data_IF_673898700321
#
_entry.id   IF_673898700321
#
_cell.length_a   1.000
_cell.length_b   1.000
_cell.length_c   1.000
_cell.angle_alpha   90.00
_cell.angle_beta   90.00
_cell.angle_gamma   90.00
#
_symmetry.space_group_name_H-M   'P 1'
#
loop_
_entity.id
_entity.type
_entity.pdbx_description
1 polymer ?
#
# COMPACT_ATOMS: atom_id res chain seq x y z
N UNK A 1 -8.13 -15.33 -5.59
CA UNK A 1 -8.75 -13.63 -6.25
C UNK A 1 -7.84 -12.35 -5.42
N UNK A 2 -8.22 -12.00 -4.20
CA UNK A 2 -7.97 -10.70 -3.63
C UNK A 2 -6.06 -10.63 -3.49
N UNK A 3 -5.62 -12.06 -2.83
CA UNK A 3 -4.18 -12.53 -2.79
C UNK A 3 -3.54 -11.99 -4.77
N UNK A 4 -4.44 -12.69 -5.46
CA UNK A 4 -3.72 -12.91 -6.79
C UNK A 4 -3.31 -11.69 -7.63
N UNK A 5 -4.07 -10.57 -7.01
CA UNK A 5 -3.26 -8.68 -7.52
C UNK A 5 -2.95 -8.00 -6.69
N UNK A 6 -2.83 -8.71 -4.98
CA UNK A 6 -2.05 -7.30 -4.06
C UNK A 6 -0.76 -7.31 -4.62
N UNK A 7 0.16 -8.10 -5.40
CA UNK A 7 2.12 -8.41 -5.51
C UNK A 7 1.47 -6.94 -6.43
N UNK A 8 0.71 -7.52 -7.67
CA UNK A 8 0.84 -5.96 -8.55
C UNK A 8 0.42 -4.98 -8.20
N UNK A 9 -0.49 -4.72 -7.12
CA UNK A 9 -0.47 -3.45 -7.02
C UNK A 9 0.30 -2.80 -6.00
N UNK A 10 0.59 -3.68 -5.45
CA UNK A 10 1.93 -3.64 -4.56
C UNK A 10 2.96 -2.76 -5.58
N UNK A 11 3.40 -3.40 -6.06
CA UNK A 11 4.69 -2.76 -7.25
C UNK A 11 4.37 -1.62 -7.75
N UNK A 12 2.92 -1.26 -8.80
CA UNK A 12 2.56 -0.30 -9.37
C UNK A 12 2.47 0.93 -7.62
N UNK A 13 2.37 0.70 -6.51
CA UNK A 13 2.24 1.46 -5.42
C UNK A 13 4.58 1.87 -4.93
N UNK A 14 4.94 0.91 -5.16
CA UNK A 14 6.64 1.02 -5.93
C UNK A 14 7.00 2.12 -6.30
N UNK A 15 6.90 1.40 -7.78
CA UNK A 15 6.85 2.79 -8.89
C UNK A 15 6.62 4.05 -8.54
N UNK A 16 4.89 4.51 -7.97
CA UNK A 16 4.89 5.61 -8.39
C UNK A 16 5.35 6.84 -6.50
N UNK A 17 5.68 5.81 -6.12
CA UNK A 17 6.61 6.16 -4.39
C UNK A 17 7.80 6.11 -4.12
N UNK A 18 8.31 5.36 -5.01
CA UNK A 18 9.63 5.18 -4.81
C UNK A 18 9.39 3.94 -3.54
N UNK A 19 10.65 3.11 -4.06
CA UNK A 19 11.23 2.26 -2.83
C UNK A 19 11.72 2.79 -1.90
N UNK A 20 10.90 2.94 -0.78
CA UNK A 20 11.04 3.57 1.01
C UNK A 20 12.08 2.51 0.95
N UNK A 21 12.71 2.39 1.07
CA UNK A 21 13.86 0.96 2.05
C UNK A 21 13.55 1.60 3.10
N UNK A 22 13.87 0.75 4.22
CA UNK A 22 14.17 1.51 5.50
C UNK A 22 14.86 2.56 5.94
N UNK A 23 15.72 3.19 5.17
CA UNK A 23 16.20 3.97 5.12
C UNK A 23 15.65 5.54 4.66
N UNK A 24 14.67 5.48 4.00
CA UNK A 24 13.91 6.49 3.43
C UNK A 24 12.87 7.22 4.40
N UNK A 25 12.85 6.34 5.07
CA UNK A 25 12.06 6.88 6.64
C UNK A 25 12.15 7.85 7.42
N UNK A 26 11.34 9.28 6.81
CA UNK A 26 11.88 10.74 7.14
C UNK A 26 12.14 10.74 8.68
N UNK A 27 13.24 10.75 8.72
CA UNK A 27 13.78 11.56 9.50
C UNK A 27 13.69 12.11 10.57
N UNK A 28 11.68 12.28 10.90
CA UNK A 28 10.88 13.07 12.07
C UNK A 28 10.97 12.61 13.28
N UNK A 29 11.97 12.61 14.07
CA UNK A 29 12.09 12.30 15.31
C UNK A 29 10.93 11.75 15.63
N UNK A 30 10.61 10.71 16.41
CA UNK A 30 10.04 9.99 17.30
C UNK A 30 8.46 9.56 16.86
N UNK A 31 8.11 9.60 15.17
CA UNK A 31 6.96 8.63 14.19
C UNK A 31 7.94 7.74 13.77
N UNK A 32 6.36 6.51 13.56
CA UNK A 32 6.43 5.15 13.00
C UNK A 32 6.53 5.41 11.91
N UNK A 33 7.63 5.24 11.38
CA UNK A 33 7.56 5.42 9.65
C UNK A 33 7.01 3.78 9.29
N UNK A 34 5.88 3.46 8.69
CA UNK A 34 5.72 2.65 7.72
C UNK A 34 6.51 2.70 6.89
N UNK A 35 5.96 1.47 5.97
CA UNK A 35 6.37 1.07 4.89
C UNK A 35 5.18 1.60 3.64
N UNK A 36 5.29 3.01 2.94
CA UNK A 36 4.43 3.80 2.96
C UNK A 36 3.73 2.87 1.55
N UNK A 37 4.47 1.96 0.35
CA UNK A 37 3.97 1.61 -1.00
C UNK A 37 3.16 0.57 -0.20
N UNK A 38 3.42 -0.58 0.87
CA UNK A 38 2.73 -1.28 1.66
C UNK A 38 1.73 -1.11 1.81
N UNK A 39 1.25 -0.05 2.92
CA UNK A 39 0.03 0.33 3.08
C UNK A 39 -0.32 0.98 1.91
N UNK A 40 -0.08 1.72 0.92
CA UNK A 40 -1.00 2.42 -0.08
C UNK A 40 -1.58 1.31 -0.81
N UNK A 41 -0.77 0.20 -0.99
CA UNK A 41 -1.15 -1.05 -1.74
C UNK A 41 -2.62 -1.46 -1.26
N UNK A 42 -2.61 -1.66 0.08
CA UNK A 42 -3.76 -2.75 1.25
C UNK A 42 -5.39 -1.20 1.21
N UNK A 43 -4.61 0.23 1.46
CA UNK A 43 -5.72 1.13 1.05
C UNK A 43 -6.48 1.11 -0.33
N UNK A 44 -5.62 1.16 -1.51
CA UNK A 44 -5.68 0.85 -2.61
C UNK A 44 -7.42 -0.45 -3.07
N UNK A 45 -6.92 -1.01 -2.74
CA UNK A 45 -7.54 -2.74 -2.58
C UNK A 45 -8.43 -2.55 -1.79
N UNK A 46 -8.38 -1.49 -0.18
CA UNK A 46 -9.68 -1.63 0.17
C UNK A 46 -10.73 -0.76 -0.12
N UNK A 47 -9.67 0.50 -1.19
CA UNK A 47 -10.80 1.43 -1.58
C UNK A 47 -11.72 0.61 -2.84
N UNK A 48 -10.80 -0.04 -3.37
CA UNK A 48 -11.33 -1.06 -4.97
C UNK A 48 -12.80 -2.00 -5.05
N UNK A 49 -12.31 -2.64 -2.93
CA UNK A 49 -14.15 -3.95 -2.75
C UNK A 49 -14.42 -3.24 -1.98
N UNK A 50 -14.25 -2.08 -1.51
CA UNK A 50 -15.51 -0.99 -0.86
C UNK A 50 -15.39 -1.48 0.81
N UNK A 51 -14.07 -2.11 1.26
CA UNK A 51 -13.58 -2.36 2.37
C UNK A 51 -13.91 -1.41 3.57
N UNK A 52 -14.37 -1.82 4.50
CA UNK A 52 -14.38 -0.96 5.97
C UNK A 52 -12.78 -0.87 6.34
N UNK A 53 -12.49 0.54 6.91
CA UNK A 53 -10.71 0.18 7.73
C UNK A 53 -10.39 -0.72 8.81
N UNK A 54 -12.10 -1.77 9.47
CA UNK A 54 -11.68 -2.74 10.06
C UNK A 54 -11.41 -4.09 9.25
N UNK A 55 -12.27 -3.85 8.02
CA UNK A 55 -11.84 -5.19 7.07
C UNK A 55 -10.49 -5.25 6.65
N UNK A 56 -10.01 -4.18 6.32
CA UNK A 56 -8.50 -3.76 5.98
C UNK A 56 -7.45 -4.13 7.01
N UNK A 57 -7.94 -3.91 8.30
CA UNK A 57 -7.18 -4.90 9.45
C UNK A 57 -7.37 -6.18 9.62
N UNK A 58 -8.48 -7.12 9.54
CA UNK A 58 -8.48 -8.40 9.83
C UNK A 58 -7.84 -8.74 8.46
N UNK A 59 -7.56 -8.53 7.36
CA UNK A 59 -6.91 -8.89 5.96
C UNK A 59 -5.60 -8.69 6.61
N UNK A 60 -5.11 -7.68 7.04
CA UNK A 60 -3.71 -7.75 7.55
C UNK A 60 -3.17 -8.51 8.23
N UNK A 61 -4.38 -9.08 9.33
CA UNK A 61 -3.99 -10.05 10.68
C UNK A 61 -3.89 -11.46 10.06
N UNK A 62 -4.70 -11.39 8.89
CA UNK A 62 -4.80 -13.45 7.75
C UNK A 62 -3.67 -13.24 7.16
N UNK A 63 -3.28 -11.94 6.53
CA UNK A 63 -2.65 -11.71 5.99
C UNK A 63 -0.34 -11.70 6.04
N UNK A 64 -0.51 -11.27 7.47
CA UNK A 64 0.20 -11.31 8.28
C UNK A 64 2.12 -11.66 7.25
N UNK A 65 1.99 -12.95 7.45
CA UNK A 65 2.98 -13.06 6.88
C UNK A 65 3.27 -12.88 5.10
N UNK A 66 2.44 -12.50 4.45
CA UNK A 66 2.68 -12.27 2.90
C UNK A 66 3.25 -10.35 3.46
N UNK A 67 2.56 -9.63 4.44
CA UNK A 67 3.26 -8.38 4.81
C UNK A 67 4.66 -8.34 5.38
N UNK A 68 5.20 -9.60 6.20
CA UNK A 68 6.68 -9.16 6.16
C UNK A 68 7.32 -9.80 4.97
N UNK A 69 6.64 -10.51 4.27
CA UNK A 69 8.04 -11.24 3.58
C UNK A 69 8.02 -9.58 2.10
N UNK A 70 6.71 -8.76 2.26
CA UNK A 70 7.16 -7.73 1.89
C UNK A 70 7.15 -6.12 2.04
N UNK A 71 8.13 -6.28 3.71
CA UNK A 71 8.86 -5.37 4.25
C UNK A 71 8.66 -5.12 5.28
N UNK A 72 7.30 -5.76 6.07
CA UNK A 72 7.18 -5.21 7.09
C UNK A 72 7.58 -5.71 8.06
N UNK A 73 8.25 -4.77 9.33
CA UNK A 73 9.40 -5.27 10.08
C UNK A 73 8.81 -5.28 11.43
N UNK A 74 7.48 -4.67 11.40
CA UNK A 74 7.21 -4.59 12.58
C UNK A 74 6.45 -5.54 13.36
N UNK A 75 6.58 -6.19 14.63
CA UNK A 75 5.66 -6.57 15.48
C UNK A 75 4.21 -7.21 14.98
N UNK A 76 3.84 -6.32 15.18
CA UNK A 76 2.24 -6.18 14.63
C UNK A 76 1.98 -5.89 13.37
N UNK A 77 0.65 -6.35 13.07
CA UNK A 77 -0.07 -5.95 11.66
C UNK A 77 -0.08 -4.59 11.73
N UNK A 78 -0.59 -4.01 10.55
CA UNK A 78 -1.39 -2.33 10.54
C UNK A 78 -2.41 -2.35 11.33
N UNK A 79 -3.05 -1.58 11.94
CA UNK A 79 -3.97 -1.02 12.46
C UNK A 79 -5.41 -0.04 11.89
N UNK A 80 -6.18 -0.35 12.04
CA UNK A 80 -7.66 0.80 11.51
C UNK A 80 -6.69 1.90 11.69
N UNK A 81 -6.15 2.45 12.72
CA UNK A 81 -5.74 3.70 13.31
C UNK A 81 -4.57 4.18 12.25
N UNK A 82 -3.76 3.62 11.70
CA UNK A 82 -2.81 3.69 10.88
C UNK A 82 -3.31 4.02 9.59
N UNK A 83 -4.44 3.40 8.82
CA UNK A 83 -4.92 3.39 7.61
C UNK A 83 -5.83 4.81 7.80
N UNK A 84 -6.25 5.47 8.88
CA UNK A 84 -7.23 6.04 9.06
C UNK A 84 -6.46 7.34 8.95
N UNK A 85 -5.05 7.05 9.16
CA UNK A 85 -4.20 8.97 9.34
C UNK A 85 -3.69 8.52 7.92
N UNK A 86 -3.11 7.81 7.35
CA UNK A 86 -2.82 7.58 5.80
C UNK A 86 -3.67 8.32 4.26
N UNK A 87 -5.37 7.56 5.20
CA UNK A 87 -6.41 8.15 4.19
C UNK A 87 -6.80 9.53 4.17
N UNK A 88 -6.46 10.85 5.01
CA UNK A 88 -6.47 11.83 5.48
C UNK A 88 -5.51 12.87 4.53
N UNK A 89 -4.33 11.80 4.32
CA UNK A 89 -2.92 12.39 3.25
C UNK A 89 -3.40 11.98 1.53
N UNK A 90 -4.16 11.19 1.60
CA UNK A 90 -4.29 10.55 0.12
C UNK A 90 -5.02 11.41 -0.74
N UNK A 91 -4.07 12.07 -2.01
CA UNK A 91 -4.85 12.45 -2.81
C UNK A 91 -5.61 11.90 -4.28
N UNK A 92 -6.67 12.35 -4.72
CA UNK A 92 -6.99 11.69 -6.12
C UNK A 92 -6.12 11.22 -6.79
N UNK A 93 -5.73 11.85 -6.73
CA UNK A 93 -4.41 12.36 -8.31
C UNK A 93 -3.31 11.21 -7.84
N UNK A 94 -3.03 10.83 -6.25
CA UNK A 94 -2.10 9.70 -6.46
C UNK A 94 -2.58 8.45 -6.86
N UNK A 95 -4.22 8.29 -6.51
CA UNK A 95 -4.67 6.82 -6.70
C UNK A 95 -4.70 6.72 -8.07
N UNK A 96 -5.08 8.05 -8.68
CA UNK A 96 -5.23 7.50 -10.20
C UNK A 96 -3.49 7.20 -11.25
N UNK A 97 -2.62 8.23 -10.72
CA UNK A 97 -1.25 7.33 -11.04
C UNK A 97 -1.06 6.09 -10.97
N UNK A 98 -1.28 5.38 -9.30
CA UNK A 98 -1.29 4.16 -8.67
C UNK A 98 -2.11 3.43 -10.18
N UNK A 99 -3.36 3.40 -10.47
CA UNK A 99 -4.42 2.92 -11.34
C UNK A 99 -3.63 3.05 -13.09
N UNK A 100 -3.28 4.50 -12.92
CA UNK A 100 -2.58 4.39 -14.51
C UNK A 100 -1.42 2.68 -14.63
N UNK A 101 -0.50 3.10 -13.69
CA UNK A 101 0.71 2.16 -13.52
C UNK A 101 0.28 0.48 -13.26
N UNK A 102 -0.90 0.00 -12.75
CA UNK A 102 -1.45 -1.06 -12.73
C UNK A 102 -2.02 -1.45 -14.17
N UNK A 103 -2.53 -0.97 -15.24
CA UNK A 103 -3.43 -0.86 -16.16
C UNK A 103 -1.70 -0.98 -17.01
N UNK A 104 -0.84 -0.17 -16.74
CA UNK A 104 -0.17 -0.50 -17.81
C UNK A 104 1.34 -1.71 -17.55
N UNK A 105 1.18 -2.01 -16.52
CA UNK A 105 1.91 -3.38 -16.11
C UNK A 105 0.91 -4.73 -16.35
N UNK A 106 -0.27 -4.28 -16.41
CA UNK A 106 -1.45 -5.81 -17.31
C UNK A 106 -1.40 -5.59 -18.88
N UNK A 107 -0.42 -4.30 -19.36
CA UNK A 107 -0.61 -4.25 -20.94
C UNK A 107 -1.96 -3.43 -21.69
N UNK A 108 -2.67 -2.92 -20.49
CA UNK A 108 -3.94 -2.41 -21.02
C UNK A 108 -3.59 -1.09 -21.93
N UNK A 109 -2.55 -0.33 -21.08
CA UNK A 109 -2.39 1.15 -21.89
C UNK A 109 -1.08 1.24 -22.17
N UNK A 110 -0.20 1.79 -22.54
CA UNK A 110 1.17 2.50 -22.59
C UNK A 110 1.53 3.47 -21.59
N UNK A 111 2.14 3.33 -20.81
CA UNK A 111 3.51 4.83 -19.85
C UNK A 111 4.58 4.83 -20.00
N UNK A 112 5.16 5.75 -20.69
CA UNK A 112 6.61 5.95 -20.16
C UNK A 112 6.84 6.34 -18.95
N UNK A 113 7.37 4.78 -17.99
CA UNK A 113 7.62 4.73 -17.04
C UNK A 113 9.14 5.22 -16.40
#
# INVERSE_FOLDING_TARGET
>A
MVRDGFEAVLEACRIVLGDTGPENHSRRRGRKSYPQPLLMAIIYIAIREGWSLRQAESWCLENFELLKMHGWTYRNPPKKSTFHKMMKEIDVALLQRISAVIKHLKGEIYLPL
#
